data_IF_395955621076
#
_entry.id   IF_395955621076
#
_cell.length_a   1.000
_cell.length_b   1.000
_cell.length_c   1.000
_cell.angle_alpha   90.00
_cell.angle_beta   90.00
_cell.angle_gamma   90.00
#
_symmetry.space_group_name_H-M   'P 1'
#
loop_
_entity.id
_entity.type
_entity.pdbx_description
1 polymer ?
#
# COMPACT_ATOMS: atom_id res chain seq x y z
N UNK A 1 -16.76 -17.17 -8.01
CA UNK A 1 -15.47 -16.37 -8.04
C UNK A 1 -16.06 -15.14 -8.91
N UNK A 2 -17.13 -14.09 -8.56
CA UNK A 2 -17.26 -12.77 -9.07
C UNK A 2 -18.55 -12.05 -7.85
N UNK A 3 -18.27 -12.35 -6.65
CA UNK A 3 -18.66 -10.90 -5.70
C UNK A 3 -17.50 -10.71 -4.54
N UNK A 4 -16.68 -11.54 -4.53
CA UNK A 4 -15.52 -11.08 -3.91
C UNK A 4 -14.87 -9.73 -3.97
N UNK A 5 -14.16 -9.98 -4.72
CA UNK A 5 -13.27 -9.08 -5.40
C UNK A 5 -13.98 -7.32 -5.52
N UNK A 6 -15.26 -7.45 -6.34
CA UNK A 6 -16.61 -6.61 -6.41
C UNK A 6 -16.60 -5.77 -5.29
N UNK A 7 -16.74 -6.58 -3.99
CA UNK A 7 -16.84 -6.28 -2.26
C UNK A 7 -15.95 -5.49 -2.16
N UNK A 8 -14.00 -5.63 -2.37
CA UNK A 8 -13.10 -5.61 -1.42
C UNK A 8 -12.48 -4.57 -1.94
N UNK A 9 -12.59 -4.61 -3.60
CA UNK A 9 -12.44 -3.00 -4.67
C UNK A 9 -13.62 -1.97 -4.08
N UNK A 10 -14.96 -2.11 -3.82
CA UNK A 10 -15.22 -0.91 -3.28
C UNK A 10 -14.81 0.00 -2.24
N UNK A 11 -13.95 -1.14 -1.05
CA UNK A 11 -13.72 -0.70 -0.24
C UNK A 11 -12.24 0.17 0.12
N UNK A 12 -11.45 -0.38 -1.19
CA UNK A 12 -10.45 0.53 -1.34
C UNK A 12 -10.37 1.25 -2.29
N UNK A 13 -11.69 1.54 -3.31
CA UNK A 13 -12.05 2.84 -3.61
C UNK A 13 -12.44 3.99 -2.68
N UNK A 14 -13.14 3.37 -1.99
CA UNK A 14 -13.63 4.78 -0.89
C UNK A 14 -12.84 5.22 0.00
N UNK A 15 -11.73 4.13 0.13
CA UNK A 15 -10.46 4.90 0.84
C UNK A 15 -9.40 5.45 0.17
N UNK A 16 -9.14 5.25 -1.47
CA UNK A 16 -8.53 6.42 -1.99
C UNK A 16 -9.06 7.92 -2.25
N UNK A 17 -10.24 7.80 -2.26
CA UNK A 17 -11.57 8.84 -2.92
C UNK A 17 -11.38 9.87 -1.23
N UNK A 18 -10.93 9.25 0.21
CA UNK A 18 -11.45 10.01 1.19
C UNK A 18 -10.19 10.56 2.03
N UNK A 19 -9.20 9.36 1.25
CA UNK A 19 -7.58 9.70 2.27
C UNK A 19 -6.89 10.45 1.07
N UNK A 20 -7.24 10.58 -0.08
CA UNK A 20 -5.78 10.87 -0.89
C UNK A 20 -6.90 12.56 -1.82
N UNK A 21 -5.96 13.47 -1.60
CA UNK A 21 -6.24 14.48 -2.69
C UNK A 21 -5.56 14.43 -4.47
N UNK A 22 -6.03 15.01 -5.38
CA UNK A 22 -5.49 14.96 -6.72
C UNK A 22 -3.48 15.93 -6.73
N UNK A 23 -2.77 14.77 -6.79
CA UNK A 23 -1.35 14.64 -6.78
C UNK A 23 -1.06 13.41 -5.97
N UNK A 24 -1.84 13.29 -4.96
CA UNK A 24 -1.34 11.83 -4.00
C UNK A 24 -1.26 10.98 -4.55
N UNK A 25 -0.54 9.88 -4.33
CA UNK A 25 -0.33 8.63 -4.70
C UNK A 25 -0.33 7.34 -3.62
N UNK A 26 -0.43 6.05 -4.28
CA UNK A 26 -0.31 4.94 -3.69
C UNK A 26 0.91 4.29 -3.69
N UNK A 27 1.71 4.05 -2.68
CA UNK A 27 2.86 2.79 -3.15
C UNK A 27 2.22 1.68 -2.97
N UNK A 28 2.39 0.79 -3.73
CA UNK A 28 1.93 -1.25 -3.66
C UNK A 28 3.16 -1.85 -4.07
N UNK A 29 3.14 -2.83 -3.30
CA UNK A 29 4.07 -3.94 -3.55
C UNK A 29 3.81 -5.17 -4.59
N UNK A 30 4.80 -4.87 -5.52
CA UNK A 30 4.11 -6.37 -6.58
C UNK A 30 4.59 -7.06 -6.56
N UNK A 31 4.22 -8.36 -7.24
CA UNK A 31 2.87 -8.03 -7.43
C UNK A 31 1.67 -8.68 -6.03
N UNK A 32 0.88 -7.93 -6.42
CA UNK A 32 -0.33 -8.38 -5.26
C UNK A 32 -1.69 -8.71 -6.40
N UNK A 33 -2.72 -8.81 -5.44
CA UNK A 33 -3.83 -8.94 -5.75
C UNK A 33 -4.43 -7.93 -6.82
N UNK A 34 -4.92 -8.00 -7.71
CA UNK A 34 -5.44 -7.01 -8.74
C UNK A 34 -6.53 -6.28 -8.49
N UNK A 35 -7.45 -6.36 -7.41
CA UNK A 35 -7.90 -5.34 -6.91
C UNK A 35 -7.28 -3.57 -6.30
N UNK A 36 -6.22 -4.23 -5.36
CA UNK A 36 -5.44 -3.11 -5.10
C UNK A 36 -4.95 -2.38 -6.18
N UNK A 37 -4.48 -2.88 -7.66
CA UNK A 37 -3.76 -2.57 -8.87
C UNK A 37 -4.76 -0.90 -9.29
N UNK A 38 -6.15 -1.45 -9.37
CA UNK A 38 -7.13 -0.78 -10.14
C UNK A 38 -8.02 0.07 -8.71
N UNK A 39 -7.19 -0.25 -7.92
CA UNK A 39 -8.37 1.09 -6.63
C UNK A 39 -7.72 2.56 -6.76
N UNK A 40 -6.43 2.64 -7.13
CA UNK A 40 -6.06 4.01 -7.06
C UNK A 40 -6.89 4.46 -8.51
N UNK A 41 -6.37 4.16 -9.92
CA UNK A 41 -6.66 4.17 -11.14
C UNK A 41 -8.21 4.26 -11.12
N UNK A 42 -9.19 3.60 -10.37
CA UNK A 42 -10.38 3.99 -10.38
C UNK A 42 -10.89 5.29 -9.45
N UNK A 43 -10.09 6.03 -8.75
CA UNK A 43 -10.07 7.16 -7.98
C UNK A 43 -9.64 7.98 -8.92
N UNK A 44 -8.87 8.13 -9.53
CA UNK A 44 -8.09 9.08 -10.10
C UNK A 44 -6.99 9.30 -9.65
N UNK A 45 -6.23 8.02 -8.83
CA UNK A 45 -4.86 8.87 -7.96
C UNK A 45 -3.76 8.20 -8.49
N UNK A 46 -2.48 8.52 -8.30
CA UNK A 46 -1.26 8.11 -8.81
C UNK A 46 -0.69 6.58 -8.00
N UNK A 47 0.00 5.82 -8.54
CA UNK A 47 0.24 4.63 -8.18
C UNK A 47 1.82 4.82 -8.70
N UNK A 48 2.73 4.34 -7.36
CA UNK A 48 3.94 3.82 -7.50
C UNK A 48 4.05 2.44 -6.87
N UNK A 49 4.74 1.65 -7.93
CA UNK A 49 4.80 0.14 -7.54
C UNK A 49 6.43 0.05 -6.85
N UNK A 50 6.30 -0.87 -5.54
CA UNK A 50 7.60 -1.08 -4.67
C UNK A 50 8.09 -2.55 -5.44
N UNK A 51 9.09 -3.08 -4.77
CA UNK A 51 9.31 -4.75 -5.57
C UNK A 51 9.29 -5.74 -3.93
N UNK A 52 9.10 -6.34 -4.66
CA UNK A 52 8.84 -7.67 -3.51
C UNK A 52 10.34 -8.66 -3.83
N UNK A 53 10.63 -9.27 -2.47
CA UNK A 53 12.09 -10.09 -2.51
C UNK A 53 11.77 -11.68 -2.35
N UNK A 54 12.26 -12.26 -3.18
CA UNK A 54 12.01 -13.27 -2.91
C UNK A 54 13.00 -14.04 -2.16
N UNK A 55 13.30 -14.22 -0.53
CA UNK A 55 13.92 -14.92 0.30
C UNK A 55 13.42 -15.89 0.87
N UNK A 56 14.01 -17.03 0.12
CA UNK A 56 13.70 -18.85 0.61
C UNK A 56 12.66 -19.54 0.32
N UNK A 57 11.59 -18.36 -0.82
CA UNK A 57 10.52 -18.96 -1.10
C UNK A 57 9.21 -18.10 -0.16
N UNK A 58 9.64 -17.40 0.21
CA UNK A 58 8.71 -16.14 0.92
C UNK A 58 8.95 -14.82 0.40
N UNK A 59 7.99 -14.62 -0.15
CA UNK A 59 8.09 -13.07 -0.50
C UNK A 59 7.93 -12.27 0.66
N UNK A 60 9.02 -10.95 0.55
CA UNK A 60 9.73 -10.40 1.77
C UNK A 60 9.20 -8.65 1.21
N UNK A 61 8.77 -7.49 1.95
CA UNK A 61 9.14 -6.00 1.42
C UNK A 61 10.51 -6.11 1.22
N UNK A 62 10.79 -5.27 -0.03
CA UNK A 62 12.33 -4.82 0.15
C UNK A 62 11.88 -3.07 0.38
N UNK A 63 12.26 -3.19 1.87
CA UNK A 63 12.85 -2.07 2.69
C UNK A 63 13.45 -0.72 1.89
N UNK A 64 14.60 -1.70 1.12
CA UNK A 64 15.84 -0.64 0.24
C UNK A 64 14.59 0.19 -0.69
N UNK A 65 13.98 -0.91 -1.54
CA UNK A 65 13.18 0.13 -2.83
C UNK A 65 12.06 0.58 -2.45
N UNK A 66 11.29 0.46 -0.87
CA UNK A 66 10.11 1.17 -0.26
C UNK A 66 10.98 2.98 0.36
N UNK A 67 12.27 2.73 0.81
CA UNK A 67 12.93 3.57 1.26
C UNK A 67 13.34 4.41 0.09
N UNK A 68 14.01 4.63 -1.39
CA UNK A 68 14.16 4.80 -2.27
C UNK A 68 12.74 5.46 -3.19
N UNK A 69 11.81 5.05 -3.33
CA UNK A 69 10.95 5.63 -3.68
C UNK A 69 10.05 6.33 -2.76
N UNK A 70 9.90 6.16 -1.67
CA UNK A 70 9.24 6.90 -0.88
C UNK A 70 9.24 8.42 -0.81
N UNK A 71 8.25 9.56 -1.31
CA UNK A 71 8.29 10.91 -1.54
C UNK A 71 7.16 11.55 -1.04
N UNK A 72 7.25 12.47 -0.81
CA UNK A 72 6.17 13.25 -0.32
C UNK A 72 4.26 13.15 -0.90
N UNK A 73 4.56 12.95 -2.08
CA UNK A 73 3.08 12.45 -2.81
C UNK A 73 2.75 10.97 -2.42
N UNK A 74 3.47 10.46 -1.67
CA UNK A 74 3.02 8.75 -0.95
C UNK A 74 2.55 9.14 0.10
N UNK A 75 0.86 9.48 0.17
CA UNK A 75 0.31 9.04 1.19
C UNK A 75 -0.59 7.93 1.51
N UNK A 76 -0.50 6.84 0.98
CA UNK A 76 -1.29 5.70 1.51
C UNK A 76 0.21 4.34 0.44
N UNK A 77 0.03 3.25 1.38
CA UNK A 77 0.56 2.01 1.24
C UNK A 77 -0.58 0.84 1.24
N UNK A 78 -0.73 0.32 0.23
CA UNK A 78 -1.36 -0.90 -0.01
C UNK A 78 -0.76 -2.03 0.25
N UNK A 79 -1.52 -2.94 1.10
CA UNK A 79 -0.61 -4.15 1.60
C UNK A 79 -2.06 -4.98 2.21
N UNK A 80 -1.19 -6.32 1.64
CA UNK A 80 -2.47 -7.42 1.99
C UNK A 80 -1.77 -8.65 2.95
N UNK A 81 -2.37 -9.41 4.05
CA UNK A 81 -1.90 -10.02 5.28
C UNK A 81 -3.19 -11.31 5.33
N UNK A 82 -2.96 -12.34 4.75
CA UNK A 82 -1.17 -12.93 4.39
C UNK A 82 -1.41 -12.49 2.66
N UNK A 83 -0.24 -11.81 2.44
CA UNK A 83 0.02 -11.50 1.00
C UNK A 83 -0.74 -12.35 -0.09
N UNK A 84 -1.30 -11.96 -1.08
CA UNK A 84 -1.84 -12.50 -2.26
C UNK A 84 -1.07 -12.19 -3.35
N UNK A 85 -0.06 -13.08 -4.31
CA UNK A 85 -0.59 -14.35 -4.49
C UNK A 85 0.86 -14.99 -3.57
N UNK A 86 1.04 -14.37 -3.08
CA UNK A 86 2.86 -15.33 -2.21
C UNK A 86 2.23 -16.20 -0.60
N UNK A 87 1.23 -15.50 -0.33
CA UNK A 87 0.72 -16.14 0.71
C UNK A 87 1.56 -15.92 2.06
N UNK A 88 2.40 -14.95 2.07
CA UNK A 88 2.98 -14.51 3.18
C UNK A 88 2.47 -13.70 4.40
N UNK A 89 2.67 -14.27 5.20
CA UNK A 89 2.04 -14.12 6.63
C UNK A 89 3.02 -13.06 7.04
N UNK A 90 3.13 -11.18 7.44
CA UNK A 90 3.86 -10.63 8.12
C UNK A 90 3.55 -10.15 9.74
N UNK A 91 5.22 -10.56 10.24
CA UNK A 91 4.26 -10.51 11.32
C UNK A 91 4.56 -8.68 11.91
N UNK A 92 4.63 -8.58 13.32
CA UNK A 92 4.24 -7.03 13.48
C UNK A 92 5.30 -6.57 13.58
N UNK A 93 6.47 -6.42 13.14
CA UNK A 93 7.85 -6.03 13.03
C UNK A 93 7.69 -5.67 11.96
N UNK A 94 7.56 -6.55 10.65
CA UNK A 94 7.36 -5.91 9.56
C UNK A 94 6.24 -5.01 9.21
N UNK A 95 4.97 -4.82 9.52
CA UNK A 95 4.03 -4.08 9.78
C UNK A 95 4.71 -2.81 9.97
N UNK A 96 5.25 -3.19 11.39
CA UNK A 96 5.47 -1.47 11.83
C UNK A 96 6.64 -1.09 10.70
N UNK A 97 7.54 -1.36 10.70
CA UNK A 97 8.60 -0.47 9.59
C UNK A 97 7.60 -0.26 8.40
N UNK A 98 6.89 -0.60 8.11
CA UNK A 98 5.90 0.27 6.65
C UNK A 98 5.19 1.18 7.73
N UNK A 99 4.85 1.34 8.29
CA UNK A 99 4.43 2.85 9.07
C UNK A 99 5.24 3.44 9.90
N UNK A 100 6.59 2.97 9.81
CA UNK A 100 7.62 4.34 10.10
C UNK A 100 8.06 5.09 8.91
N UNK A 101 8.12 4.07 7.81
CA UNK A 101 8.47 5.18 6.55
C UNK A 101 7.15 6.09 6.06
N UNK A 102 6.12 5.18 6.51
CA UNK A 102 4.85 6.26 6.23
C UNK A 102 4.73 7.48 7.11
N UNK A 103 5.42 7.33 8.62
CA UNK A 103 5.57 8.36 9.30
C UNK A 103 6.52 9.67 9.22
N UNK A 104 7.78 9.31 8.99
CA UNK A 104 8.66 9.72 9.05
C UNK A 104 9.10 10.70 8.02
N UNK A 105 7.95 10.63 6.54
CA UNK A 105 7.38 11.53 5.18
C UNK A 105 6.62 11.95 5.57
N UNK A 106 5.86 11.67 6.86
CA UNK A 106 4.56 12.65 7.03
C UNK A 106 5.17 13.68 7.57
N UNK A 107 5.70 13.66 8.58
CA UNK A 107 6.67 14.64 9.34
C UNK A 107 7.19 15.78 9.09
N UNK A 108 7.88 15.75 8.02
CA UNK A 108 8.28 16.76 7.00
C UNK A 108 7.17 18.12 7.01
N UNK A 109 6.13 17.63 7.07
CA UNK A 109 4.64 18.35 6.74
C UNK A 109 3.33 18.74 8.34
N UNK A 110 3.63 19.24 9.06
CA UNK A 110 3.26 19.01 10.50
C UNK A 110 1.32 19.37 10.51
N UNK A 111 0.76 19.27 9.05
CA UNK A 111 -0.58 19.57 8.93
C UNK A 111 -1.02 18.70 8.28
N UNK A 112 -2.09 17.37 8.85
CA UNK A 112 -2.79 16.33 7.79
C UNK A 112 -1.67 14.94 8.52
N UNK A 113 -2.62 14.76 9.14
CA UNK A 113 -2.53 13.00 9.93
C UNK A 113 -3.11 12.23 9.33
N UNK A 114 -3.00 11.53 8.06
CA UNK A 114 -4.18 10.62 7.40
C UNK A 114 -3.40 9.58 7.26
N UNK A 115 -2.52 8.76 7.82
CA UNK A 115 -1.65 7.29 7.32
C UNK A 115 -2.74 6.34 7.64
N UNK A 116 -3.52 6.52 6.63
CA UNK A 116 -4.20 4.96 6.78
C UNK A 116 -3.70 3.54 6.11
N UNK A 117 -3.89 2.63 7.24
CA UNK A 117 -3.70 1.48 6.57
C UNK A 117 -4.83 0.58 6.70
N UNK A 118 -4.81 -0.29 5.20
CA UNK A 118 -5.93 -0.83 5.37
C UNK A 118 -5.21 -2.32 4.99
N UNK A 119 -5.50 -3.51 6.42
CA UNK A 119 -5.21 -4.68 6.72
C UNK A 119 -6.48 -5.23 5.88
N UNK A 120 -6.79 -5.92 5.08
CA UNK A 120 -7.70 -6.57 4.10
C UNK A 120 -6.99 -8.59 4.30
#
# INVERSE_FOLDING_TARGET
MGDLDARSGRGLNVACRTALSPGDMVMTPSPIYRPFVYASDNMNRGRLNTDLKNVEGRLELDYESIEQLMSEEIKMFFFCNPHNPGGTVFNQEEKKEIGRYMREKSNHNMCRRNSFRFDL
#
